data_IF_692349696152
#
_entry.id   IF_692349696152
#
_cell.length_a   1.000
_cell.length_b   1.000
_cell.length_c   1.000
_cell.angle_alpha   90.00
_cell.angle_beta   90.00
_cell.angle_gamma   90.00
#
_symmetry.space_group_name_H-M   'P 1'
#
loop_
_entity.id
_entity.type
_entity.pdbx_description
1 polymer ?
#
# COMPACT_ATOMS: atom_id res chain seq x y z
N UNK A 1 27.30 32.85 18.23
CA UNK A 1 26.66 32.24 17.59
C UNK A 1 25.59 32.21 17.17
N UNK A 2 24.17 32.56 16.56
CA UNK A 2 22.47 32.33 16.36
C UNK A 2 22.57 31.58 15.39
N UNK A 3 22.11 30.48 16.33
CA UNK A 3 21.33 29.53 15.03
C UNK A 3 19.77 30.10 13.98
N UNK A 4 19.93 29.83 13.23
CA UNK A 4 18.63 29.51 11.94
C UNK A 4 17.41 29.14 12.69
N UNK A 5 16.09 29.12 12.58
CA UNK A 5 15.40 28.08 12.46
C UNK A 5 16.13 27.12 11.56
N UNK A 6 16.25 26.98 10.64
CA UNK A 6 16.42 26.25 9.52
C UNK A 6 17.33 25.00 10.60
N UNK A 7 18.62 25.69 11.21
CA UNK A 7 19.57 25.09 11.33
C UNK A 7 19.42 24.34 12.54
N UNK A 8 18.33 24.52 13.50
CA UNK A 8 18.02 24.11 14.87
C UNK A 8 16.81 22.73 14.20
N UNK A 9 16.06 23.41 12.83
CA UNK A 9 15.25 21.76 12.21
C UNK A 9 15.79 20.85 11.95
N UNK A 10 17.15 21.79 11.80
CA UNK A 10 18.01 20.00 10.94
C UNK A 10 18.47 19.69 11.85
N UNK A 11 19.26 20.15 13.00
CA UNK A 11 19.73 19.31 14.17
C UNK A 11 18.69 18.53 14.81
N UNK A 12 17.33 19.08 15.04
CA UNK A 12 16.52 18.28 15.64
C UNK A 12 15.98 17.00 14.72
N UNK A 13 15.78 17.01 13.34
CA UNK A 13 15.84 16.09 12.44
C UNK A 13 16.84 14.48 11.90
N UNK A 14 18.00 15.36 12.65
CA UNK A 14 18.97 14.56 12.81
C UNK A 14 19.11 13.71 14.04
N UNK A 15 18.59 14.30 15.00
CA UNK A 15 18.40 13.77 16.23
C UNK A 15 17.27 12.80 16.10
N UNK A 16 16.12 13.20 15.72
CA UNK A 16 15.05 12.10 15.77
C UNK A 16 15.32 11.09 15.18
N UNK A 17 15.77 10.70 13.86
CA UNK A 17 16.35 10.06 13.03
C UNK A 17 17.64 9.11 13.67
N UNK A 18 18.57 9.60 14.32
CA UNK A 18 19.55 9.21 15.12
C UNK A 18 19.06 8.57 16.75
N UNK A 19 17.96 8.56 17.12
CA UNK A 19 17.66 8.04 18.14
C UNK A 19 16.62 6.75 18.00
N UNK A 20 16.05 7.53 16.88
CA UNK A 20 15.06 6.20 16.40
C UNK A 20 15.66 4.93 16.15
N UNK A 21 16.76 5.10 15.06
CA UNK A 21 18.03 3.83 15.13
C UNK A 21 18.04 3.15 16.25
N UNK A 22 18.73 3.91 17.20
CA UNK A 22 19.11 3.69 18.49
C UNK A 22 18.39 2.96 19.48
N UNK A 23 17.15 3.34 19.39
CA UNK A 23 15.79 2.42 20.02
C UNK A 23 15.37 1.25 19.37
N UNK A 24 15.97 1.48 18.02
CA UNK A 24 15.66 -0.03 17.20
C UNK A 24 16.93 -0.80 17.71
N UNK A 25 17.62 -0.31 17.48
CA UNK A 25 19.22 -1.88 17.84
C UNK A 25 18.59 -1.84 19.19
N UNK A 26 18.59 -0.96 20.46
CA UNK A 26 18.15 -1.43 21.56
C UNK A 26 17.22 -2.76 21.33
N UNK A 27 16.05 -2.63 21.14
CA UNK A 27 14.54 -3.21 20.89
C UNK A 27 14.73 -4.60 20.87
N UNK A 28 15.59 -4.51 19.51
CA UNK A 28 16.41 -5.84 19.02
C UNK A 28 17.33 -6.83 20.21
N UNK A 29 17.91 -6.00 20.58
CA UNK A 29 19.12 -6.34 21.59
C UNK A 29 18.32 -6.96 23.21
N UNK A 30 16.98 -6.56 23.46
CA UNK A 30 16.47 -6.51 24.98
C UNK A 30 15.94 -7.89 24.50
N UNK A 31 16.41 -8.44 26.03
CA UNK A 31 15.88 -9.61 26.59
C UNK A 31 14.81 -9.66 27.31
N UNK A 32 14.41 -8.39 28.22
CA UNK A 32 13.36 -8.37 28.62
C UNK A 32 12.44 -7.36 28.22
N UNK A 33 10.84 -8.23 27.94
CA UNK A 33 9.39 -7.49 27.19
C UNK A 33 9.41 -6.38 27.48
N UNK A 34 9.72 -5.99 28.69
CA UNK A 34 8.91 -4.18 29.42
C UNK A 34 10.17 -3.47 28.81
N UNK A 35 11.24 -3.55 29.16
CA UNK A 35 12.53 -2.29 28.38
C UNK A 35 12.05 -2.90 26.74
N UNK A 36 12.04 -4.12 26.11
CA UNK A 36 11.56 -3.74 24.72
C UNK A 36 10.34 -3.10 24.30
N UNK A 37 9.03 -2.88 25.06
CA UNK A 37 8.42 -2.31 24.47
C UNK A 37 8.34 -0.99 24.84
N UNK A 38 9.42 -0.41 25.71
CA UNK A 38 10.01 1.23 25.97
C UNK A 38 10.49 1.71 25.09
N UNK A 39 11.68 0.97 24.54
CA UNK A 39 12.31 1.29 23.36
C UNK A 39 11.54 1.03 22.03
N UNK A 40 10.33 0.42 22.05
CA UNK A 40 9.27 0.39 20.94
C UNK A 40 8.83 1.79 20.75
N UNK A 41 8.38 2.38 21.97
CA UNK A 41 7.43 3.35 22.09
C UNK A 41 8.44 4.52 21.84
N UNK A 42 9.45 4.16 22.60
CA UNK A 42 10.29 5.84 22.03
C UNK A 42 10.60 5.67 21.22
N UNK A 43 11.25 4.51 19.98
CA UNK A 43 11.30 4.55 18.56
C UNK A 43 10.15 5.35 17.79
N UNK A 44 8.61 5.25 18.05
CA UNK A 44 7.33 5.78 17.86
C UNK A 44 6.99 6.92 17.86
N UNK A 45 7.71 7.24 19.13
CA UNK A 45 7.79 8.79 19.56
C UNK A 45 8.87 10.15 18.34
N UNK A 46 9.91 9.41 18.17
CA UNK A 46 10.87 9.79 17.40
C UNK A 46 10.41 9.58 15.98
N UNK A 47 9.83 8.50 15.51
CA UNK A 47 9.25 8.44 14.04
C UNK A 47 8.34 9.46 13.92
N UNK A 48 7.54 10.09 14.79
CA UNK A 48 6.61 10.79 14.64
C UNK A 48 7.18 12.48 14.89
N UNK A 49 7.96 12.44 15.84
CA UNK A 49 9.07 13.86 15.63
C UNK A 49 9.49 13.89 14.54
N UNK A 50 10.30 12.85 13.84
CA UNK A 50 10.79 13.30 12.42
C UNK A 50 9.92 13.78 11.65
N UNK A 51 8.35 12.99 11.09
CA UNK A 51 7.68 13.28 10.50
C UNK A 51 6.69 14.67 10.91
N UNK A 52 6.67 15.44 11.60
CA UNK A 52 6.58 16.72 12.36
C UNK A 52 7.34 17.37 12.01
N UNK A 53 8.79 17.24 11.76
CA UNK A 53 10.08 18.12 11.76
C UNK A 53 10.48 17.88 9.99
N UNK A 54 10.21 16.70 9.68
CA UNK A 54 10.43 16.81 7.68
C UNK A 54 9.05 17.49 7.77
N UNK A 55 7.83 17.58 7.65
CA UNK A 55 6.55 18.16 7.45
C UNK A 55 6.73 19.61 6.67
N UNK A 56 7.54 20.43 8.80
CA UNK A 56 7.61 21.47 9.00
C UNK A 56 8.78 22.15 7.96
N UNK A 57 9.61 21.52 7.89
CA UNK A 57 10.85 21.60 6.81
C UNK A 57 10.36 21.67 5.78
N UNK A 58 9.77 20.91 5.06
CA UNK A 58 8.95 20.92 3.56
C UNK A 58 8.39 22.09 3.46
N UNK A 59 7.39 22.26 4.14
CA UNK A 59 6.70 23.54 3.58
C UNK A 59 7.15 24.97 3.70
N UNK A 60 8.01 24.81 4.32
CA UNK A 60 8.88 26.11 4.53
C UNK A 60 10.19 26.22 3.26
N UNK A 61 10.15 25.16 2.73
CA UNK A 61 11.18 24.48 1.23
C UNK A 61 12.41 24.47 1.57
N UNK A 62 12.56 24.29 3.16
CA UNK A 62 13.93 23.64 3.56
C UNK A 62 14.23 22.62 3.06
N UNK A 63 13.51 21.31 3.06
CA UNK A 63 14.15 20.47 2.57
C UNK A 63 12.87 19.92 1.30
N UNK A 64 14.08 19.81 0.42
CA UNK A 64 13.33 19.46 -1.23
C UNK A 64 13.15 18.43 -1.07
N UNK A 65 12.00 17.76 -1.99
CA UNK A 65 11.99 16.19 -1.96
C UNK A 65 11.38 15.88 -3.48
N UNK A 66 12.43 15.01 -3.93
CA UNK A 66 12.36 14.69 -5.44
C UNK A 66 11.32 13.96 -5.40
N UNK A 67 10.00 14.31 -6.70
CA UNK A 67 9.15 13.21 -7.03
C UNK A 67 9.78 11.88 -7.38
N UNK A 68 9.27 10.46 -6.71
CA UNK A 68 9.85 9.78 -7.67
C UNK A 68 9.09 9.37 -9.58
N UNK A 69 10.81 9.10 -10.49
CA UNK A 69 9.37 9.23 -11.49
C UNK A 69 8.83 7.92 -11.93
N UNK A 70 8.18 8.13 -11.82
CA UNK A 70 6.44 7.61 -12.59
C UNK A 70 7.17 7.03 -13.84
N UNK A 71 7.98 5.53 -13.48
CA UNK A 71 7.93 4.57 -14.76
C UNK A 71 6.74 4.09 -15.38
N UNK A 72 5.83 4.50 -15.80
CA UNK A 72 4.13 4.36 -16.33
C UNK A 72 4.65 4.42 -18.12
N UNK A 73 5.87 4.72 -18.39
CA UNK A 73 6.09 4.49 -19.91
C UNK A 73 6.16 3.23 -20.49
N UNK A 74 5.52 2.30 -20.77
CA UNK A 74 5.78 0.62 -21.38
C UNK A 74 4.68 -0.08 -21.45
N UNK A 75 3.61 -0.14 -20.90
CA UNK A 75 2.57 -1.45 -20.60
C UNK A 75 1.75 -1.65 -21.38
N UNK A 76 1.71 -0.62 -22.39
CA UNK A 76 0.09 -0.33 -23.07
C UNK A 76 0.33 0.36 -24.36
N UNK A 77 0.95 -0.16 -25.38
CA UNK A 77 0.38 0.69 -26.80
C UNK A 77 0.85 -0.83 -27.98
N UNK A 78 -0.01 -1.64 -27.97
CA UNK A 78 -0.49 -2.31 -29.36
C UNK A 78 -1.87 -3.05 -29.12
N UNK A 79 -2.90 -2.93 -29.33
CA UNK A 79 -3.93 -3.32 -30.38
C UNK A 79 -4.48 -2.62 -30.72
N UNK A 80 -4.45 -2.46 -31.88
CA UNK A 80 -5.58 -1.40 -33.13
C UNK A 80 -6.66 -2.44 -33.59
N UNK A 81 -7.77 -1.57 -33.87
CA UNK A 81 -8.73 -2.67 -34.60
C UNK A 81 -8.74 -2.00 -35.89
N UNK A 82 -8.68 -3.27 -36.69
CA UNK A 82 -9.16 -2.77 -37.87
C UNK A 82 -9.10 -4.32 -39.15
N UNK A 83 -10.44 -4.43 -39.31
CA UNK A 83 -10.63 -5.23 -40.48
C UNK A 83 -9.89 -6.37 -40.97
N UNK A 84 -10.63 -7.64 -41.41
CA UNK A 84 -9.94 -8.34 -42.34
C UNK A 84 -10.82 -10.14 -42.50
N UNK A 85 -11.28 -10.63 -43.48
CA UNK A 85 -11.58 -12.20 -43.55
C UNK A 85 -12.43 -13.17 -42.20
N UNK A 86 -13.51 -13.31 -42.96
CA UNK A 86 -14.24 -14.61 -42.79
C UNK A 86 -13.36 -15.49 -43.47
N UNK A 87 -12.76 -16.48 -42.10
CA UNK A 87 -12.94 -18.06 -42.76
C UNK A 87 -13.82 -18.67 -42.02
N UNK A 88 -15.01 -19.17 -42.90
CA UNK A 88 -15.54 -20.09 -41.90
C UNK A 88 -14.97 -21.87 -42.65
N UNK A 89 -14.88 -22.58 -41.49
CA UNK A 89 -14.19 -23.63 -41.70
C UNK A 89 -15.49 -24.54 -40.74
N UNK A 90 -16.19 -25.35 -41.63
CA UNK A 90 -16.97 -26.01 -41.78
C UNK A 90 -16.55 -27.64 -41.02
N UNK A 91 -16.25 -27.61 -39.89
CA UNK A 91 -16.33 -29.01 -39.09
C UNK A 91 -17.03 -30.36 -39.63
N UNK A 92 -17.00 -31.56 -40.18
CA UNK A 92 -18.10 -32.60 -40.38
C UNK A 92 -17.84 -33.42 -39.09
N UNK A 93 -19.55 -33.38 -38.38
CA UNK A 93 -19.71 -34.41 -37.98
C UNK A 93 -19.14 -34.93 -36.37
N UNK A 94 -19.48 -34.35 -35.79
CA UNK A 94 -19.63 -35.38 -34.24
C UNK A 94 -20.87 -35.13 -33.58
N UNK A 95 -21.54 -36.14 -33.96
CA UNK A 95 -23.08 -35.84 -33.62
C UNK A 95 -23.38 -35.71 -32.04
N UNK A 96 -24.11 -34.80 -31.61
CA UNK A 96 -25.29 -34.54 -30.42
C UNK A 96 -24.94 -35.50 -29.17
N UNK A 97 -24.55 -34.15 -28.25
CA UNK A 97 -25.18 -34.74 -26.84
C UNK A 97 -25.61 -33.36 -26.30
N UNK A 98 -27.09 -32.97 -27.11
CA UNK A 98 -27.79 -31.93 -26.44
C UNK A 98 -28.73 -32.18 -24.94
N UNK A 99 -28.04 -31.40 -23.73
CA UNK A 99 -28.62 -30.72 -22.98
C UNK A 99 -30.37 -30.88 -22.41
N UNK A 100 -30.20 -32.49 -22.09
CA UNK A 100 -31.21 -32.46 -21.54
C UNK A 100 -32.24 -31.29 -20.82
N UNK A 101 -33.26 -30.59 -20.62
CA UNK A 101 -34.30 -30.54 -19.96
C UNK A 101 -34.57 -30.83 -18.36
N UNK A 102 -34.68 -30.46 -16.93
CA UNK A 102 -35.55 -30.74 -16.47
C UNK A 102 -35.73 -29.80 -15.28
N UNK A 103 -36.87 -29.52 -14.79
CA UNK A 103 -38.18 -27.95 -14.57
C UNK A 103 -38.08 -27.52 -12.96
N UNK A 104 -38.62 -26.38 -13.05
CA UNK A 104 -38.78 -26.09 -11.34
C UNK A 104 -39.16 -26.78 -11.13
N UNK A 105 -39.05 -26.80 -9.47
CA UNK A 105 -39.76 -26.69 -8.06
C UNK A 105 -39.20 -25.76 -7.57
N UNK A 106 -40.22 -24.73 -7.05
CA UNK A 106 -41.67 -24.55 -6.33
C UNK A 106 -40.41 -24.10 -4.67
N UNK A 107 -41.98 -23.17 -4.39
CA UNK A 107 -41.85 -22.47 -3.04
C UNK A 107 -41.03 -23.07 -2.00
N UNK A 108 -40.38 -22.22 -1.27
CA UNK A 108 -40.00 -21.53 0.41
C UNK A 108 -39.84 -20.73 0.46
N UNK A 109 -40.82 -20.15 1.19
CA UNK A 109 -40.50 -18.88 2.16
C UNK A 109 -39.79 -19.27 3.51
N UNK A 110 -39.14 -18.96 3.93
CA UNK A 110 -38.27 -19.07 5.35
C UNK A 110 -38.12 -17.33 5.90
N UNK A 111 -38.76 -16.53 6.67
CA UNK A 111 -38.22 -15.74 7.17
C UNK A 111 -37.53 -15.12 8.16
N UNK A 112 -36.48 -14.15 8.07
CA UNK A 112 -35.63 -13.43 9.13
C UNK A 112 -35.72 -13.20 10.45
N UNK A 113 -36.35 -13.29 11.66
CA UNK A 113 -36.47 -12.86 12.28
C UNK A 113 -35.50 -13.47 13.60
N UNK A 114 -35.12 -12.64 14.50
CA UNK A 114 -34.22 -13.11 15.58
C UNK A 114 -32.53 -12.48 15.51
N UNK A 115 -32.36 -11.88 15.84
CA UNK A 115 -31.90 -11.04 17.17
C UNK A 115 -31.11 -11.95 18.35
N UNK A 116 -29.89 -11.77 17.92
CA UNK A 116 -29.10 -11.91 19.46
C UNK A 116 -27.82 -10.82 19.16
#
# INVERSE_FOLDING_TARGET
>A
MRLDDKDILTDCLADSKYYSHAYHFAALESSNDQIRNTFLRLMNDELSNAKMLFDAMHQRGWYPVDMARSTAAGMHAQHAPGAGARQEYTTPGMQGFHTGQEPGYGAQQGDPTHRW
#
